data_IF_665248315725
#
_entry.id   IF_665248315725
#
_cell.length_a   1.000
_cell.length_b   1.000
_cell.length_c   1.000
_cell.angle_alpha   90.00
_cell.angle_beta   90.00
_cell.angle_gamma   90.00
#
_symmetry.space_group_name_H-M   'P 1'
#
loop_
_entity.id
_entity.type
_entity.pdbx_description
1 polymer ?
#
# COMPACT_ATOMS: atom_id res chain seq x y z
N UNK A 1 -14.80 7.14 -9.18
CA UNK A 1 -14.93 5.05 -8.68
C UNK A 1 -14.88 5.27 -7.00
N UNK A 2 -15.65 4.80 -6.58
CA UNK A 2 -15.44 4.53 -5.01
C UNK A 2 -14.29 3.93 -4.49
N UNK A 3 -13.66 4.44 -3.54
CA UNK A 3 -12.12 3.86 -3.00
C UNK A 3 -12.66 2.45 -2.36
N UNK A 4 -13.93 2.46 -2.52
CA UNK A 4 -13.68 0.73 -1.75
C UNK A 4 -14.37 -0.10 -2.78
N UNK A 5 -13.20 -1.18 -2.43
CA UNK A 5 -13.82 -2.65 -3.02
C UNK A 5 -14.12 -3.67 -2.24
N UNK A 6 -15.15 -4.39 -2.81
CA UNK A 6 -15.60 -5.50 -1.67
C UNK A 6 -15.22 -6.88 -2.05
N UNK A 7 -14.82 -7.65 -1.44
CA UNK A 7 -14.12 -9.05 -1.54
C UNK A 7 -15.31 -9.91 -1.15
N UNK A 8 -16.54 -9.81 -1.26
CA UNK A 8 -17.36 -10.93 -1.15
C UNK A 8 -17.63 -11.81 -2.32
N UNK A 9 -17.06 -11.49 -2.97
CA UNK A 9 -17.78 -12.80 -4.37
C UNK A 9 -16.39 -13.43 -4.36
N UNK A 10 -14.78 -13.62 -3.86
CA UNK A 10 -14.00 -14.42 -3.55
C UNK A 10 -14.31 -15.26 -2.41
N UNK A 11 -14.61 -14.57 -1.40
CA UNK A 11 -14.57 -15.31 -0.17
C UNK A 11 -15.75 -16.33 -0.04
N UNK A 12 -16.86 -16.11 -0.69
CA UNK A 12 -17.91 -16.54 -0.87
C UNK A 12 -17.32 -18.05 -2.32
N UNK A 13 -16.92 -17.56 -2.92
CA UNK A 13 -16.15 -19.03 -3.75
C UNK A 13 -15.30 -20.01 -2.86
N UNK A 14 -14.21 -18.86 -2.34
CA UNK A 14 -13.24 -19.89 -1.74
C UNK A 14 -14.22 -20.70 -0.61
N UNK A 15 -15.57 -20.40 0.05
CA UNK A 15 -16.02 -21.60 0.56
C UNK A 15 -17.02 -22.27 0.36
N UNK A 16 -17.13 -22.00 -1.23
CA UNK A 16 -17.84 -23.03 -2.15
C UNK A 16 -19.39 -22.67 -2.02
N UNK A 17 -19.69 -21.58 -1.58
CA UNK A 17 -21.27 -20.81 -1.33
C UNK A 17 -21.65 -20.40 -2.52
N UNK A 18 -22.51 -20.69 -3.30
CA UNK A 18 -23.70 -19.88 -4.24
C UNK A 18 -24.77 -18.91 -3.20
N UNK A 19 -24.62 -17.92 -4.41
CA UNK A 19 -24.99 -16.46 -3.58
C UNK A 19 -26.52 -16.81 -3.15
N UNK A 20 -26.78 -18.05 -3.47
CA UNK A 20 -28.23 -18.18 -3.04
C UNK A 20 -28.20 -18.99 -1.70
N UNK A 21 -27.07 -19.41 -1.60
CA UNK A 21 -27.13 -20.14 0.00
C UNK A 21 -26.69 -19.00 0.96
N UNK A 22 -25.68 -18.05 0.80
CA UNK A 22 -25.23 -16.50 1.19
C UNK A 22 -26.53 -16.05 2.13
N UNK A 23 -27.81 -16.14 0.62
CA UNK A 23 -28.71 -15.04 0.60
C UNK A 23 -29.23 -15.98 1.78
N UNK A 24 -29.83 -17.34 2.15
CA UNK A 24 -30.79 -18.31 3.05
C UNK A 24 -29.99 -18.04 4.10
N UNK A 25 -28.49 -17.78 4.13
CA UNK A 25 -27.91 -17.74 5.67
C UNK A 25 -27.79 -16.34 6.75
N UNK A 26 -27.97 -15.35 5.53
CA UNK A 26 -27.99 -14.04 6.11
C UNK A 26 -29.32 -13.15 5.95
N UNK A 27 -30.25 -13.50 5.35
CA UNK A 27 -31.52 -13.51 5.17
C UNK A 27 -31.86 -11.66 4.32
N UNK A 28 -30.15 -11.68 3.10
CA UNK A 28 -30.02 -10.62 2.13
C UNK A 28 -30.52 -11.08 1.23
N UNK A 29 -31.36 -10.11 0.41
CA UNK A 29 -31.59 -10.50 -0.82
C UNK A 29 -30.60 -10.95 -1.79
N UNK A 30 -30.40 -11.77 -3.00
CA UNK A 30 -29.77 -12.19 -3.65
C UNK A 30 -29.52 -10.66 -4.80
N UNK A 31 -30.51 -10.04 -4.52
CA UNK A 31 -30.35 -8.78 -5.87
C UNK A 31 -28.48 -7.52 -4.70
N UNK A 32 -29.51 -7.81 -3.52
CA UNK A 32 -28.20 -6.93 -2.39
C UNK A 32 -26.98 -7.13 -2.76
N UNK A 33 -26.93 -8.70 -2.72
CA UNK A 33 -25.89 -9.72 -2.58
C UNK A 33 -25.22 -9.12 -3.89
N UNK A 34 -25.83 -9.40 -4.57
CA UNK A 34 -24.85 -8.72 -6.16
C UNK A 34 -24.55 -7.02 -6.50
N UNK A 35 -25.50 -6.34 -6.13
CA UNK A 35 -25.19 -4.76 -5.89
C UNK A 35 -23.79 -4.98 -5.33
N UNK A 36 -23.88 -5.04 -4.11
CA UNK A 36 -22.80 -5.33 -3.09
C UNK A 36 -21.58 -5.82 -3.60
N UNK A 37 -21.53 -7.28 -4.46
CA UNK A 37 -20.43 -8.01 -5.19
C UNK A 37 -20.25 -7.49 -6.15
N UNK A 38 -20.60 -6.31 -6.73
CA UNK A 38 -19.81 -5.51 -8.31
C UNK A 38 -19.90 -4.21 -7.76
N UNK A 39 -20.10 -3.72 -6.53
CA UNK A 39 -19.21 -2.34 -5.75
C UNK A 39 -20.44 -1.34 -6.58
N UNK A 40 -21.93 -1.56 -7.05
CA UNK A 40 -22.93 -0.71 -7.65
C UNK A 40 -23.86 -0.30 -6.44
N UNK A 41 -23.43 -0.78 -5.28
CA UNK A 41 -24.80 -0.73 -4.20
C UNK A 41 -24.28 0.64 -3.36
N UNK A 42 -25.08 1.22 -2.94
CA UNK A 42 -25.11 2.91 -2.56
C UNK A 42 -24.66 2.84 -1.26
N UNK A 43 -24.48 2.02 -0.20
CA UNK A 43 -24.27 1.23 0.73
C UNK A 43 -25.14 0.24 1.75
N UNK A 44 -23.98 -0.03 2.37
CA UNK A 44 -24.47 -1.26 3.30
C UNK A 44 -24.90 -1.06 5.19
N UNK A 45 -25.67 -1.43 5.46
CA UNK A 45 -26.09 -1.40 7.15
C UNK A 45 -25.00 -1.85 8.14
N UNK A 46 -25.18 -1.28 9.02
CA UNK A 46 -23.48 -2.48 10.10
C UNK A 46 -24.47 -3.69 10.38
N UNK A 47 -26.09 -3.56 10.24
CA UNK A 47 -26.41 -5.20 10.61
C UNK A 47 -26.66 -6.04 9.63
N UNK A 48 -26.69 -5.35 8.28
CA UNK A 48 -26.03 -6.34 6.88
C UNK A 48 -24.51 -6.53 7.39
N UNK A 49 -23.55 -6.08 7.62
CA UNK A 49 -22.18 -6.36 7.70
C UNK A 49 -22.09 -7.38 8.30
N UNK A 50 -23.10 -7.13 9.83
CA UNK A 50 -22.50 -8.28 10.88
C UNK A 50 -23.13 -9.47 10.74
N UNK A 51 -24.33 -9.38 10.01
CA UNK A 51 -25.02 -10.55 9.12
C UNK A 51 -23.85 -11.64 8.31
N UNK A 52 -23.18 -10.51 7.69
CA UNK A 52 -22.31 -11.26 6.56
C UNK A 52 -21.02 -11.88 6.87
N UNK A 53 -20.76 -11.22 7.81
CA UNK A 53 -19.55 -11.68 8.78
C UNK A 53 -19.33 -12.50 9.33
N UNK A 54 -20.59 -12.86 10.44
CA UNK A 54 -21.11 -13.95 11.42
C UNK A 54 -21.66 -15.24 10.26
N UNK A 55 -21.90 -15.21 9.11
CA UNK A 55 -22.43 -16.17 8.40
C UNK A 55 -21.29 -16.77 7.71
N UNK A 56 -20.26 -15.86 7.35
CA UNK A 56 -18.90 -16.06 6.84
C UNK A 56 -17.39 -16.18 8.09
N UNK A 57 -17.90 -15.91 8.88
CA UNK A 57 -17.20 -16.15 9.72
C UNK A 57 -15.51 -15.16 9.50
N UNK A 58 -15.60 -14.19 9.31
CA UNK A 58 -15.20 -13.02 8.92
C UNK A 58 -14.94 -11.94 9.31
N UNK A 59 -14.35 -11.27 9.39
CA UNK A 59 -13.63 -9.76 9.93
C UNK A 59 -14.12 -8.33 8.75
N UNK A 60 -14.66 -7.69 9.38
CA UNK A 60 -14.84 -6.47 7.88
C UNK A 60 -13.92 -5.96 7.05
N UNK A 61 -12.49 -5.90 7.66
CA UNK A 61 -11.18 -5.91 6.79
C UNK A 61 -11.21 -6.58 5.86
N UNK A 62 -11.71 -7.80 6.07
CA UNK A 62 -11.27 -9.06 4.68
C UNK A 62 -13.01 -9.04 3.82
N UNK A 63 -13.95 -8.10 4.23
CA UNK A 63 -15.05 -7.99 3.59
C UNK A 63 -14.73 -6.99 2.04
N UNK A 64 -14.25 -5.77 3.04
CA UNK A 64 -14.28 -4.43 2.32
C UNK A 64 -12.44 -4.10 1.90
N UNK A 65 -11.90 -3.62 0.81
CA UNK A 65 -10.42 -3.13 1.42
C UNK A 65 -10.80 -1.61 0.50
N UNK A 66 -9.87 -0.95 1.28
CA UNK A 66 -10.02 0.50 0.95
C UNK A 66 -8.24 0.65 -0.21
N UNK A 67 -8.66 0.75 -1.20
CA UNK A 67 -7.74 1.15 -1.88
C UNK A 67 -7.60 2.50 -2.15
N UNK A 68 -6.77 2.95 -1.19
CA UNK A 68 -6.37 4.70 -1.15
C UNK A 68 -6.16 5.11 -2.53
N UNK A 69 -6.62 5.84 -3.00
CA UNK A 69 -6.42 6.55 -4.44
C UNK A 69 -5.08 7.49 -4.33
N UNK A 70 -3.94 6.77 -4.45
CA UNK A 70 -2.37 6.86 -4.63
C UNK A 70 -2.15 8.81 -3.59
N UNK A 71 -2.81 9.46 -3.65
CA UNK A 71 -2.75 10.82 -3.19
C UNK A 71 -3.27 11.21 -1.80
N UNK A 72 -3.76 10.23 -0.63
CA UNK A 72 -3.56 10.13 0.51
C UNK A 72 -3.01 9.15 1.02
N UNK A 73 -1.69 9.69 1.25
CA UNK A 73 -0.72 9.32 2.02
C UNK A 73 -0.37 9.49 3.27
N UNK A 74 -2.04 9.72 4.25
CA UNK A 74 -2.29 10.12 5.49
C UNK A 74 -1.65 9.13 6.21
N UNK A 75 0.02 9.96 6.65
CA UNK A 75 0.58 9.89 7.99
C UNK A 75 -0.43 8.81 8.97
N UNK A 76 -0.18 7.43 8.38
CA UNK A 76 0.51 6.59 9.05
C UNK A 76 1.94 6.64 9.66
N UNK A 77 2.08 7.22 10.83
CA UNK A 77 3.18 7.34 11.70
C UNK A 77 3.25 5.65 12.09
N UNK A 78 4.23 4.75 10.58
CA UNK A 78 4.78 3.72 11.53
C UNK A 78 6.06 4.26 12.21
N UNK A 79 6.20 3.67 12.99
CA UNK A 79 7.09 3.41 14.04
C UNK A 79 8.43 2.93 13.30
N UNK A 80 8.68 3.71 12.74
CA UNK A 80 10.02 3.70 12.00
C UNK A 80 11.08 3.80 13.02
N UNK A 81 11.42 2.35 13.18
CA UNK A 81 12.74 2.53 14.07
C UNK A 81 13.56 3.40 13.44
N UNK A 82 13.64 4.70 14.35
CA UNK A 82 14.68 5.62 13.80
C UNK A 82 15.41 5.62 12.43
N UNK A 83 14.91 6.15 11.23
CA UNK A 83 15.39 5.69 9.68
C UNK A 83 16.98 5.91 10.24
N UNK A 84 17.56 5.42 9.20
CA UNK A 84 19.20 5.44 9.10
C UNK A 84 19.33 5.60 7.31
N UNK A 85 20.67 6.26 7.08
CA UNK A 85 20.90 6.58 6.10
C UNK A 85 21.32 5.16 5.63
N UNK A 86 20.74 4.48 4.66
CA UNK A 86 21.52 2.92 3.67
C UNK A 86 22.87 2.87 3.57
N UNK A 87 23.49 3.98 3.28
CA UNK A 87 25.05 4.19 3.11
C UNK A 87 25.87 4.13 4.16
N UNK A 88 25.71 5.52 5.09
CA UNK A 88 26.53 5.23 6.05
C UNK A 88 26.32 4.65 7.39
N UNK A 89 24.95 4.19 7.68
CA UNK A 89 24.18 3.94 8.85
C UNK A 89 23.25 4.85 10.23
N UNK A 90 24.15 5.52 9.37
CA UNK A 90 23.60 6.96 10.89
C UNK A 90 22.44 7.46 10.50
N UNK A 91 21.57 7.31 12.03
CA UNK A 91 20.45 7.98 11.94
C UNK A 91 20.00 9.24 11.95
N UNK A 92 18.66 9.81 12.08
CA UNK A 92 18.44 11.19 12.32
C UNK A 92 19.08 12.26 12.56
N UNK A 93 19.51 11.65 14.13
CA UNK A 93 19.95 12.79 15.00
C UNK A 93 21.51 12.66 15.00
N UNK A 94 21.80 12.02 13.76
CA UNK A 94 23.71 12.09 13.32
C UNK A 94 23.62 12.81 12.28
N UNK A 95 22.98 13.19 11.56
CA UNK A 95 23.00 13.57 10.10
C UNK A 95 22.06 15.33 10.20
N UNK A 96 22.43 16.29 9.33
CA UNK A 96 21.64 17.28 8.88
C UNK A 96 20.25 17.13 7.83
N UNK A 97 19.97 16.19 7.54
CA UNK A 97 19.16 15.82 6.81
C UNK A 97 19.03 14.49 6.00
N UNK A 98 18.00 13.79 6.04
CA UNK A 98 17.77 12.35 5.36
C UNK A 98 17.08 12.10 3.94
N UNK A 99 17.23 12.14 3.16
CA UNK A 99 16.48 12.43 1.71
C UNK A 99 16.04 10.89 1.74
N UNK A 100 14.57 10.71 1.70
CA UNK A 100 14.09 9.27 1.47
C UNK A 100 13.68 9.43 -0.11
N UNK A 101 13.94 8.09 -0.90
CA UNK A 101 12.98 7.69 -1.77
C UNK A 101 12.02 7.48 -2.04
N UNK A 102 11.46 6.09 -2.99
CA UNK A 102 9.82 5.94 -3.19
C UNK A 102 9.34 5.87 -1.77
N UNK A 103 8.67 6.15 -1.49
CA UNK A 103 7.88 6.45 0.35
C UNK A 103 6.92 5.48 -0.14
N UNK A 104 6.36 4.95 -1.38
CA UNK A 104 5.66 3.52 -1.19
C UNK A 104 6.17 2.46 -1.53
N UNK A 105 7.24 2.41 -1.02
CA UNK A 105 7.94 1.09 -1.42
C UNK A 105 8.38 0.08 -0.50
N UNK A 106 8.08 -1.19 0.06
CA UNK A 106 7.97 -2.29 0.76
C UNK A 106 9.32 -1.86 1.87
N UNK A 107 10.33 -1.61 0.98
CA UNK A 107 11.62 -1.33 1.55
C UNK A 107 11.83 0.47 1.23
N UNK A 108 11.72 1.24 2.00
CA UNK A 108 12.16 2.98 1.25
C UNK A 108 13.72 2.88 1.95
N UNK A 109 14.80 3.30 0.85
CA UNK A 109 15.63 4.16 1.33
C UNK A 109 16.02 5.11 1.28
N UNK A 110 16.98 5.49 2.44
CA UNK A 110 16.81 6.89 3.06
C UNK A 110 18.39 7.08 2.99
N UNK A 111 19.03 8.43 2.29
CA UNK A 111 20.56 8.65 2.08
C UNK A 111 20.91 9.63 2.85
N UNK A 112 21.67 10.09 3.44
CA UNK A 112 21.73 11.90 4.13
C UNK A 112 22.26 12.75 3.19
N UNK A 113 22.51 13.54 3.66
CA UNK A 113 23.26 14.77 2.53
C UNK A 113 24.45 14.72 1.99
N UNK A 114 25.28 14.04 3.11
CA UNK A 114 26.29 13.87 3.48
C UNK A 114 27.34 12.94 1.99
N UNK A 115 26.29 11.73 2.17
CA UNK A 115 26.83 10.19 1.37
C UNK A 115 26.04 10.65 -0.21
N UNK A 116 25.10 12.21 -0.28
CA UNK A 116 24.89 11.99 -1.32
C UNK A 116 25.73 13.00 -2.27
N UNK A 117 26.72 13.70 -1.42
CA UNK A 117 27.66 14.29 -1.88
C UNK A 117 29.03 13.76 -2.46
N UNK A 118 29.08 12.64 -1.42
CA UNK A 118 30.05 11.93 -1.61
C UNK A 118 30.17 11.46 -3.25
N UNK A 119 28.83 10.67 -3.03
CA UNK A 119 28.77 10.05 -4.51
C UNK A 119 28.96 10.84 -5.50
N UNK A 120 28.14 12.34 -5.73
CA UNK A 120 28.06 13.26 -6.63
C UNK A 120 29.68 13.34 -7.32
N UNK A 121 30.50 13.82 -5.94
CA UNK A 121 31.64 13.76 -6.60
C UNK A 121 32.73 12.85 -7.29
N UNK A 122 32.25 10.88 -6.66
CA UNK A 122 32.82 10.23 -7.06
C UNK A 122 31.65 10.31 -8.52
N UNK A 123 30.88 10.56 -9.05
CA UNK A 123 30.31 10.39 -10.24
C UNK A 123 31.34 11.77 -11.38
N UNK A 124 31.36 12.78 -10.88
CA UNK A 124 32.10 14.37 -11.47
C UNK A 124 33.41 13.27 -11.60
N UNK A 125 33.88 12.85 -10.93
CA UNK A 125 35.69 12.07 -10.96
C UNK A 125 35.60 11.33 -12.12
N UNK A 126 34.60 10.29 -12.04
CA UNK A 126 34.56 9.27 -13.08
C UNK A 126 34.59 10.15 -14.42
N UNK A 127 33.40 10.62 -14.51
CA UNK A 127 33.29 11.21 -15.86
C UNK A 127 33.89 11.90 -16.30
N UNK A 128 34.89 13.15 -15.75
CA UNK A 128 35.92 13.76 -15.84
C UNK A 128 37.07 12.94 -16.65
N UNK A 129 37.90 11.68 -15.99
CA UNK A 129 38.96 10.66 -16.45
C UNK A 129 38.24 10.75 -17.85
N UNK A 130 37.03 9.87 -18.08
CA UNK A 130 36.63 9.71 -18.96
C UNK A 130 36.32 10.11 -20.25
N UNK A 131 36.10 11.89 -20.06
CA UNK A 131 35.85 12.73 -21.15
C UNK A 131 37.81 12.78 -21.51
N UNK A 132 39.04 12.95 -20.93
CA UNK A 132 40.49 12.83 -21.48
C UNK A 132 40.45 11.87 -21.69
N UNK A 133 39.82 10.50 -21.19
CA UNK A 133 40.17 9.50 -22.06
C UNK A 133 39.80 9.70 -23.67
N UNK A 134 38.90 10.74 -23.84
CA UNK A 134 37.84 10.39 -25.44
C UNK A 134 38.79 11.61 -25.66
N UNK A 135 39.64 12.70 -25.58
CA UNK A 135 40.00 13.41 -26.10
C UNK A 135 41.99 12.87 -26.76
N UNK A 136 42.31 12.07 -26.18
CA UNK A 136 43.60 11.89 -26.41
C UNK A 136 43.53 10.82 -27.26
N UNK A 137 42.58 10.60 -28.33
CA UNK A 137 42.54 10.10 -29.64
C UNK A 137 42.52 11.01 -30.57
#
# INVERSE_FOLDING_TARGET
>A
MSKVTCNLSTLRKQRNLRQTDLSKMTGISQKALSELETGKSKGVSFSTLTKLCDALNVTVDQLFELNPDADQVQATIMLIEKPSCSFCGKNEADVDLLVVGKVNSKSPVYICSECIERSNALLISDRASRAEASTRR
#
